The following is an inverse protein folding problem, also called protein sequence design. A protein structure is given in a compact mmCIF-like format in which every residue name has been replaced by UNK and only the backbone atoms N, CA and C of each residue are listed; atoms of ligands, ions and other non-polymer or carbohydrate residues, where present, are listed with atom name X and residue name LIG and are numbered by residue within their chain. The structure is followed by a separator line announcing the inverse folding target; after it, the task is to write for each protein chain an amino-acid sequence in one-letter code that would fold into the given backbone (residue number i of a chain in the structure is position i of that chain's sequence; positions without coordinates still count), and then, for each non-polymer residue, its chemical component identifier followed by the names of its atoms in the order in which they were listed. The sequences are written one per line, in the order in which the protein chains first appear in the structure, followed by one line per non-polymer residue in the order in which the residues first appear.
data_IF_828376056010
#
_entry.id   IF_828376056010
#
_cell.length_a   1.000
_cell.length_b   1.000
_cell.length_c   1.000
_cell.angle_alpha   90.00
_cell.angle_beta   90.00
_cell.angle_gamma   90.00
#
_symmetry.space_group_name_H-M   'P 1'
#
loop_
_entity.id
_entity.type
_entity.pdbx_description
1 polymer ?
#
# COMPACT_ATOMS: atom_id res chain seq x y z
N UNK A 1 0.76 13.47 -9.61
CA UNK A 1 -0.33 12.47 -9.59
C UNK A 1 0.41 11.21 -10.54
N UNK A 2 1.46 10.32 -10.42
CA UNK A 2 1.52 9.48 -11.49
C UNK A 2 2.47 8.42 -10.76
N UNK A 3 2.58 7.54 -11.22
CA UNK A 3 3.51 6.23 -10.62
C UNK A 3 4.86 6.30 -10.72
N UNK A 4 5.61 6.79 -10.34
CA UNK A 4 6.66 7.12 -10.58
C UNK A 4 7.98 6.17 -10.13
N UNK A 5 7.73 4.96 -9.32
CA UNK A 5 7.93 3.77 -9.73
C UNK A 5 7.41 3.03 -10.24
N UNK A 6 8.25 2.34 -11.05
CA UNK A 6 7.84 0.97 -11.77
C UNK A 6 7.76 -0.41 -11.09
N UNK A 7 8.33 -0.04 -10.01
CA UNK A 7 8.57 -1.52 -8.59
C UNK A 7 7.81 -0.70 -7.52
N UNK A 8 7.21 -1.60 -6.65
CA UNK A 8 6.40 -1.32 -5.56
C UNK A 8 6.09 -2.27 -4.46
N UNK A 9 6.52 -2.00 -3.32
CA UNK A 9 6.14 -3.18 -2.45
C UNK A 9 6.66 -4.37 -2.39
N UNK A 10 8.19 -4.34 -2.97
CA UNK A 10 8.80 -5.41 -3.14
C UNK A 10 8.70 -5.87 -4.32
N UNK A 11 8.64 -5.26 -5.15
CA UNK A 11 8.97 -5.36 -6.70
C UNK A 11 7.26 -6.01 -7.19
N UNK A 12 6.15 -5.13 -6.68
CA UNK A 12 5.10 -5.12 -7.59
C UNK A 12 5.24 -4.58 -8.69
N UNK A 13 5.12 -5.47 -10.27
CA UNK A 13 5.20 -4.97 -11.20
C UNK A 13 3.50 -4.76 -11.96
N UNK A 14 4.39 -3.92 -13.08
CA UNK A 14 3.23 -3.73 -13.99
C UNK A 14 2.43 -2.27 -13.92
N UNK A 15 0.77 -2.63 -14.19
CA UNK A 15 0.33 -1.32 -14.12
C UNK A 15 -0.69 -1.27 -12.75
N UNK A 16 -0.44 -0.20 -12.18
CA UNK A 16 -1.00 -0.46 -10.52
C UNK A 16 -1.58 1.12 -10.25
N UNK A 17 -2.56 0.90 -9.43
CA UNK A 17 -3.38 1.81 -9.17
C UNK A 17 -2.99 2.45 -7.49
N UNK A 18 -2.40 3.38 -6.56
CA UNK A 18 -2.22 3.59 -6.12
C UNK A 18 -3.08 4.62 -5.20
N UNK A 19 -3.22 4.43 -3.80
CA UNK A 19 -3.88 5.56 -2.92
C UNK A 19 -3.19 5.58 -1.75
N UNK A 20 -2.77 6.85 -1.69
CA UNK A 20 -2.23 7.43 -0.04
C UNK A 20 -3.52 7.64 0.75
N UNK A 21 -2.27 7.90 1.78
CA UNK A 21 -3.18 8.74 3.32
C UNK A 21 -4.27 7.96 3.50
N UNK A 22 -4.42 6.07 3.77
CA UNK A 22 -5.42 5.51 3.97
C UNK A 22 -4.87 5.12 5.43
N UNK A 23 -6.44 5.31 5.93
CA UNK A 23 -6.06 5.02 7.30
C UNK A 23 -5.90 3.76 8.02
N UNK A 24 -5.21 3.16 8.99
CA UNK A 24 -4.86 1.58 9.08
C UNK A 24 -6.10 1.07 9.22
N UNK A 25 -7.37 0.93 9.57
CA UNK A 25 -8.35 0.35 9.72
C UNK A 25 -9.21 -0.25 8.12
N UNK A 26 -9.09 1.37 7.54
CA UNK A 26 -9.54 1.33 5.90
C UNK A 26 -8.14 0.31 5.19
N UNK A 27 -7.31 0.53 5.53
CA UNK A 27 -5.97 -0.43 4.53
C UNK A 27 -6.36 -1.45 5.00
N UNK A 28 -6.71 -1.95 6.31
CA UNK A 28 -6.98 -3.61 6.74
C UNK A 28 -8.10 -3.73 6.12
N UNK A 29 -9.25 -3.04 5.70
CA UNK A 29 -10.58 -3.32 5.07
C UNK A 29 -10.52 -3.78 4.02
N UNK A 30 -9.60 -2.55 3.07
CA UNK A 30 -9.48 -3.25 1.40
C UNK A 30 -8.60 -3.88 1.46
N UNK A 31 -7.76 -4.20 1.93
CA UNK A 31 -6.66 -5.11 1.65
C UNK A 31 -7.20 -6.40 1.89
N UNK A 32 -8.09 -6.64 3.19
CA UNK A 32 -8.87 -7.84 3.37
C UNK A 32 -10.11 -8.24 2.30
N UNK A 33 -10.77 -7.31 1.58
CA UNK A 33 -11.88 -7.71 0.55
C UNK A 33 -11.11 -8.26 -0.61
N UNK A 34 -9.93 -7.29 -1.35
CA UNK A 34 -9.52 -7.01 -2.16
C UNK A 34 -8.03 -8.05 -2.42
N UNK A 35 -7.64 -8.64 -1.13
CA UNK A 35 -6.65 -9.58 -1.76
C UNK A 35 -6.26 -10.79 -0.45
N UNK A 36 -5.41 -10.50 0.65
CA UNK A 36 -5.20 -11.47 1.52
C UNK A 36 -5.09 -10.54 2.83
N UNK A 37 -5.28 -9.28 3.04
CA UNK A 37 -5.69 -8.91 4.66
C UNK A 37 -3.68 -8.46 5.01
N UNK A 38 -2.61 -9.15 3.97
CA UNK A 38 -1.52 -8.70 4.23
C UNK A 38 -0.74 -7.65 3.72
N UNK A 39 -0.49 -6.24 3.79
CA UNK A 39 -0.21 -5.62 3.16
C UNK A 39 1.58 -6.14 2.66
N UNK A 40 2.12 -7.15 2.74
CA UNK A 40 3.17 -7.42 2.39
C UNK A 40 3.29 -8.00 0.91
N UNK A 41 2.02 -9.22 0.85
CA UNK A 41 1.86 -10.00 -0.12
C UNK A 41 0.24 -9.94 -1.14
N UNK A 42 0.75 -10.92 -2.11
CA UNK A 42 -0.36 -10.82 -3.10
C UNK A 42 -0.58 -9.94 -3.81
N UNK A 43 -1.70 -9.04 -4.50
CA UNK A 43 -1.99 -8.23 -5.43
C UNK A 43 -1.82 -7.24 -4.75
N UNK A 44 -2.25 -6.59 -3.76
CA UNK A 44 -2.32 -5.61 -3.24
C UNK A 44 -0.98 -5.41 -2.07
N UNK A 45 -0.40 -4.14 -2.14
CA UNK A 45 0.91 -4.04 -1.06
C UNK A 45 0.42 -2.67 -0.49
N UNK A 46 0.65 -2.42 1.20
CA UNK A 46 0.93 -1.08 1.81
C UNK A 46 2.67 -0.98 1.76
N UNK A 47 2.33 0.58 1.99
CA UNK A 47 3.47 0.74 2.71
C UNK A 47 3.20 1.84 3.69
N UNK A 48 3.94 2.30 4.90
CA UNK A 48 3.90 2.86 5.25
C UNK A 48 4.10 4.70 5.37
N UNK A 49 2.85 5.23 5.01
CA UNK A 49 2.97 6.24 4.94
C UNK A 49 3.00 7.65 6.02
N UNK A 50 3.45 8.73 6.04
CA UNK A 50 3.06 10.08 6.69
C UNK A 50 2.08 10.57 6.97
N UNK A 51 0.83 10.90 8.16
CA UNK A 51 0.00 11.08 7.94
C UNK A 51 -0.16 13.02 7.51
N UNK A 52 -1.07 13.59 6.69
CA UNK A 52 -1.01 14.60 6.25
C UNK A 52 -0.09 14.74 5.00
N UNK A 53 0.49 13.72 4.38
CA UNK A 53 1.20 13.87 3.52
C UNK A 53 1.29 13.27 2.78
N UNK A 54 1.12 13.56 1.34
CA UNK A 54 1.09 12.28 0.14
C UNK A 54 2.46 11.61 -0.08
N UNK A 55 2.51 10.39 0.43
CA UNK A 55 3.50 10.01 0.38
C UNK A 55 3.48 9.09 -0.41
N UNK A 56 4.93 9.23 -1.34
CA UNK A 56 5.07 8.67 -2.62
C UNK A 56 5.24 7.04 -2.41
N UNK A 57 4.67 6.00 -3.55
CA UNK A 57 4.88 4.87 -3.26
C UNK A 57 6.37 4.08 -3.12
N UNK A 58 6.76 3.26 -1.62
CA UNK A 58 8.16 2.86 -1.77
C UNK A 58 8.23 1.42 -2.48
N UNK A 59 9.54 1.14 -2.74
CA UNK A 59 9.77 -0.12 -3.19
C UNK A 59 9.43 -1.08 -2.32
N UNK A 60 9.69 -0.77 -1.16
CA UNK A 60 10.12 -1.54 0.17
C UNK A 60 8.39 -2.12 0.72
N UNK A 61 8.18 -3.51 0.77
CA UNK A 61 7.01 -3.90 0.93
C UNK A 61 6.67 -3.42 2.58
N UNK A 62 5.58 -3.51 3.42
CA UNK A 62 5.11 -3.19 4.66
C UNK A 62 5.75 -4.75 5.69
N UNK A 63 6.86 -4.26 6.21
CA UNK A 63 7.97 -5.43 7.03
C UNK A 63 6.60 -6.11 8.00
N UNK A 64 5.49 -5.51 8.80
CA UNK A 64 4.70 -5.41 10.01
C UNK A 64 3.20 -5.69 9.73
N UNK A 65 2.51 -6.41 10.31
CA UNK A 65 1.19 -5.83 9.78
C UNK A 65 0.95 -4.89 10.37
N UNK A 66 -0.68 -4.48 9.50
CA UNK A 66 -0.81 -3.36 9.53
C UNK A 66 -1.33 -3.16 10.97
N UNK A 67 -1.27 -1.96 11.13
CA UNK A 67 -1.78 -1.11 12.36
C UNK A 67 -2.69 0.15 12.22
N UNK A 68 -3.68 0.00 13.00
CA UNK A 68 -4.89 0.78 12.83
C UNK A 68 -4.17 2.52 13.50
N UNK A 69 -3.51 2.62 13.90
CA UNK A 69 -2.47 4.11 14.35
C UNK A 69 -1.71 4.70 13.29
N UNK A 70 -1.56 3.97 12.13
CA UNK A 70 -0.95 4.25 11.30
C UNK A 70 -1.56 4.71 9.88
N UNK A 71 -0.86 5.27 9.43
CA UNK A 71 -1.51 6.04 8.02
C UNK A 71 -0.92 5.02 6.39
N UNK A 72 -0.97 4.63 5.66
CA UNK A 72 -0.31 3.48 4.50
C UNK A 72 -1.25 4.24 3.25
N UNK A 73 0.29 3.95 2.65
CA UNK A 73 -0.05 4.26 0.80
C UNK A 73 0.00 2.38 0.48
N UNK A 74 -1.49 2.39 -0.08
CA UNK A 74 -2.12 1.01 -1.04
C UNK A 74 -1.82 1.15 -2.51
N UNK A 75 -1.17 0.32 -2.93
CA UNK A 75 -1.38 -0.05 -4.67
C UNK A 75 -1.79 -1.39 -4.48
N UNK A 76 -2.67 -1.28 -5.13
CA UNK A 76 -3.16 -2.70 -6.50
C UNK A 76 -2.61 -2.84 -7.75
N UNK A 77 -2.33 -4.00 -8.24
CA UNK A 77 -2.06 -4.52 -9.57
C UNK A 77 -3.26 -4.85 -9.94
N UNK A 78 -3.62 -4.23 -11.53
CA UNK A 78 -4.75 -4.50 -12.16
C UNK A 78 -4.43 -5.34 -13.04
#
# INVERSE_FOLDING_TARGET
MGILASNMGGNLTGTKVCLSQVPGSAAISIDGELDDGLGATGRLRATQGTGGTNTNPSNTALATPYSEDNVYTLCYRI
#
